data_IF_538159694405
#
_entry.id   IF_538159694405
#
_cell.length_a   1.000
_cell.length_b   1.000
_cell.length_c   1.000
_cell.angle_alpha   90.00
_cell.angle_beta   90.00
_cell.angle_gamma   90.00
#
_symmetry.space_group_name_H-M   'P 1'
#
loop_
_entity.id
_entity.type
_entity.pdbx_description
1 polymer ?
#
# COMPACT_ATOMS: atom_id res chain seq x y z
N UNK A 1 29.76 -16.29 -32.81
CA UNK A 1 29.48 -16.42 -31.18
C UNK A 1 29.98 -15.31 -29.90
N UNK A 2 29.67 -14.47 -30.51
CA UNK A 2 29.91 -13.00 -29.75
C UNK A 2 28.50 -12.49 -29.49
N UNK A 3 27.70 -12.53 -30.20
CA UNK A 3 26.77 -11.76 -29.85
C UNK A 3 25.20 -12.65 -29.42
N UNK A 4 25.44 -13.45 -28.62
CA UNK A 4 24.75 -13.83 -27.39
C UNK A 4 24.87 -13.69 -25.95
N UNK A 5 26.62 -13.20 -26.14
CA UNK A 5 26.72 -13.41 -24.95
C UNK A 5 26.41 -11.83 -24.06
N UNK A 6 26.03 -11.05 -24.83
CA UNK A 6 25.90 -9.81 -24.49
C UNK A 6 24.42 -9.65 -23.70
N UNK A 7 23.89 -10.77 -24.74
CA UNK A 7 22.20 -10.74 -23.73
C UNK A 7 22.25 -11.41 -22.97
N UNK A 8 22.94 -12.83 -22.47
CA UNK A 8 23.24 -13.33 -21.01
C UNK A 8 23.32 -12.43 -19.98
N UNK A 9 24.76 -11.56 -20.07
CA UNK A 9 25.44 -10.49 -19.10
C UNK A 9 24.24 -8.98 -19.16
N UNK A 10 23.25 -8.91 -20.01
CA UNK A 10 22.39 -7.54 -20.06
C UNK A 10 21.34 -8.10 -18.61
N UNK A 11 20.98 -9.47 -18.82
CA UNK A 11 19.81 -10.45 -18.45
C UNK A 11 20.54 -10.14 -16.51
N UNK A 12 21.78 -10.82 -17.00
CA UNK A 12 22.31 -10.90 -15.03
C UNK A 12 22.27 -9.88 -14.07
N UNK A 13 22.72 -8.58 -14.85
CA UNK A 13 22.16 -7.42 -14.72
C UNK A 13 21.35 -6.42 -13.98
N UNK A 14 20.34 -7.08 -15.19
CA UNK A 14 18.69 -6.80 -15.01
C UNK A 14 18.47 -7.80 -13.23
N UNK A 15 19.08 -9.32 -13.59
CA UNK A 15 18.66 -9.71 -12.07
C UNK A 15 19.17 -8.89 -10.70
N UNK A 16 20.39 -8.93 -11.23
CA UNK A 16 21.21 -8.51 -10.19
C UNK A 16 20.79 -7.19 -9.26
N UNK A 17 19.76 -6.08 -10.68
CA UNK A 17 19.28 -4.83 -9.98
C UNK A 17 17.92 -5.66 -9.44
N UNK A 18 17.20 -6.54 -9.63
CA UNK A 18 16.31 -6.72 -9.44
C UNK A 18 15.94 -7.67 -7.61
N UNK A 19 17.17 -8.48 -7.61
CA UNK A 19 18.15 -8.94 -6.23
C UNK A 19 17.95 -7.22 -5.54
N UNK A 20 18.68 -6.70 -5.60
CA UNK A 20 19.01 -5.44 -4.82
C UNK A 20 17.87 -4.91 -4.00
N UNK A 21 17.09 -4.32 -5.25
CA UNK A 21 15.51 -3.38 -4.78
C UNK A 21 15.10 -4.50 -3.64
N UNK A 22 14.99 -5.80 -4.11
CA UNK A 22 14.09 -6.83 -3.26
C UNK A 22 14.89 -6.75 -1.77
N UNK A 23 16.18 -6.61 -1.41
CA UNK A 23 16.43 -6.99 -0.15
C UNK A 23 16.50 -5.55 0.25
N UNK A 24 16.56 -4.57 -0.04
CA UNK A 24 17.20 -2.98 0.27
C UNK A 24 15.55 -2.48 0.64
N UNK A 25 14.35 -2.92 -0.32
CA UNK A 25 12.94 -2.96 0.51
C UNK A 25 12.79 -3.67 1.65
N UNK A 26 13.49 -4.60 1.82
CA UNK A 26 13.06 -5.00 2.99
C UNK A 26 13.25 -4.35 4.21
N UNK A 27 12.61 -4.44 5.54
CA UNK A 27 13.05 -3.79 6.75
C UNK A 27 14.13 -4.13 7.22
N UNK A 28 14.33 -5.75 7.18
CA UNK A 28 14.73 -6.49 7.58
C UNK A 28 16.60 -6.13 6.91
N UNK A 29 17.50 -6.11 8.00
CA UNK A 29 19.14 -6.23 8.11
C UNK A 29 19.12 -7.21 7.05
N UNK A 30 18.51 -8.82 7.45
CA UNK A 30 18.90 -9.91 6.61
C UNK A 30 17.73 -10.42 6.32
N UNK A 31 17.50 -11.47 5.16
CA UNK A 31 16.18 -12.22 5.07
C UNK A 31 17.04 -13.78 4.45
N UNK A 32 15.81 -14.71 5.12
CA UNK A 32 15.95 -15.88 4.86
C UNK A 32 15.63 -15.96 3.52
N UNK A 33 17.17 -17.11 2.61
CA UNK A 33 17.15 -17.69 1.93
C UNK A 33 15.73 -17.72 1.06
N UNK A 34 15.15 -18.67 1.78
CA UNK A 34 13.57 -19.11 1.36
C UNK A 34 12.40 -18.43 1.82
N UNK A 35 12.99 -17.26 2.44
CA UNK A 35 11.66 -16.46 2.18
C UNK A 35 11.77 -15.16 1.14
N UNK A 36 13.26 -15.20 0.67
CA UNK A 36 13.70 -14.25 -0.19
C UNK A 36 13.19 -14.95 -1.67
N UNK A 37 13.32 -16.40 -1.56
CA UNK A 37 12.73 -16.75 -2.64
C UNK A 37 11.29 -16.97 -3.24
N UNK A 38 10.50 -16.55 -1.95
CA UNK A 38 9.18 -16.92 -1.63
C UNK A 38 8.64 -14.92 -2.05
N UNK A 39 9.39 -14.10 -1.68
CA UNK A 39 9.15 -13.02 -1.83
C UNK A 39 9.67 -12.43 -3.63
N UNK A 40 10.46 -12.91 -3.72
CA UNK A 40 11.10 -12.90 -5.54
C UNK A 40 9.84 -13.16 -6.03
N UNK A 41 9.12 -14.52 -6.08
CA UNK A 41 8.53 -15.20 -6.83
C UNK A 41 7.18 -13.89 -7.02
N UNK A 42 6.62 -13.14 -5.63
CA UNK A 42 5.41 -12.98 -4.92
C UNK A 42 5.69 -11.17 -5.88
N UNK A 43 6.63 -10.84 -5.81
CA UNK A 43 6.99 -9.07 -6.01
C UNK A 43 6.99 -9.75 -7.91
N UNK A 44 8.12 -10.27 -8.47
CA UNK A 44 8.21 -9.86 -9.73
C UNK A 44 7.29 -11.33 -10.86
N UNK A 45 6.39 -11.45 -9.85
CA UNK A 45 5.40 -13.12 -10.74
C UNK A 45 6.29 -14.37 -11.02
N UNK A 46 7.47 -14.52 -10.94
CA UNK A 46 8.55 -15.36 -11.56
C UNK A 46 9.29 -16.22 -10.53
N UNK A 47 9.49 -17.39 -10.84
CA UNK A 47 9.99 -18.08 -10.59
C UNK A 47 11.75 -17.87 -10.17
N UNK A 48 12.39 -17.90 -9.40
CA UNK A 48 14.09 -16.90 -8.85
C UNK A 48 14.79 -17.80 -10.43
N UNK A 49 15.43 -17.24 -11.39
CA UNK A 49 15.63 -18.01 -12.59
C UNK A 49 17.06 -18.58 -12.54
N UNK A 50 17.69 -19.22 -11.13
CA UNK A 50 19.08 -19.82 -10.96
C UNK A 50 19.20 -20.31 -12.18
N UNK A 51 18.66 -21.23 -12.72
CA UNK A 51 18.60 -22.46 -14.15
C UNK A 51 19.12 -21.76 -15.21
N UNK A 52 18.91 -20.67 -15.24
CA UNK A 52 19.19 -20.12 -16.48
C UNK A 52 20.89 -19.52 -16.99
N UNK A 53 21.39 -19.78 -15.76
CA UNK A 53 22.78 -19.35 -15.39
C UNK A 53 23.72 -20.55 -14.84
N UNK A 54 23.28 -22.09 -15.25
CA UNK A 54 23.98 -23.22 -15.08
C UNK A 54 24.03 -23.52 -13.65
N UNK A 55 23.18 -23.01 -12.29
CA UNK A 55 23.93 -23.42 -11.22
C UNK A 55 22.30 -24.29 -10.45
N UNK A 56 22.99 -25.19 -10.01
CA UNK A 56 22.20 -26.38 -9.23
C UNK A 56 21.41 -25.50 -7.96
N UNK A 57 21.42 -24.70 -7.33
CA UNK A 57 21.08 -24.35 -6.48
C UNK A 57 20.65 -23.09 -6.23
N UNK A 58 19.69 -22.32 -5.73
CA UNK A 58 19.71 -20.99 -5.79
C UNK A 58 20.82 -20.41 -4.97
N UNK A 59 20.85 -20.86 -3.74
CA UNK A 59 22.17 -20.16 -2.91
C UNK A 59 23.49 -19.94 -3.19
N UNK A 60 23.95 -21.45 -3.91
CA UNK A 60 25.18 -21.37 -4.82
C UNK A 60 25.09 -20.64 -5.92
N UNK A 61 24.01 -19.91 -6.66
CA UNK A 61 24.09 -18.72 -7.89
C UNK A 61 24.61 -17.14 -6.60
N UNK A 62 23.82 -17.01 -6.10
CA UNK A 62 23.82 -16.44 -5.30
C UNK A 62 24.96 -16.11 -3.94
N UNK A 63 25.95 -16.86 -4.01
CA UNK A 63 27.32 -17.18 -3.45
C UNK A 63 28.33 -16.66 -4.50
N UNK A 64 27.47 -16.77 -5.80
CA UNK A 64 28.87 -16.47 -6.99
C UNK A 64 28.19 -14.56 -7.29
N UNK A 65 27.67 -13.89 -6.44
CA UNK A 65 27.00 -12.73 -6.78
C UNK A 65 27.53 -11.67 -5.26
N UNK A 66 29.11 -11.45 -4.92
CA UNK A 66 29.33 -10.71 -3.65
C UNK A 66 29.06 -9.11 -3.87
N UNK A 67 28.90 -9.02 -5.26
CA UNK A 67 28.64 -7.55 -5.87
C UNK A 67 27.66 -7.15 -5.17
N UNK A 68 26.83 -7.89 -4.84
CA UNK A 68 25.20 -7.89 -4.83
C UNK A 68 24.56 -8.28 -3.47
N UNK A 69 25.54 -9.35 -2.79
CA UNK A 69 24.87 -9.71 -1.67
C UNK A 69 25.85 -10.88 -1.00
N UNK A 70 25.89 -9.94 0.80
CA UNK A 70 27.03 -10.80 1.10
C UNK A 70 25.58 -11.97 2.74
N UNK A 71 25.88 -13.28 2.27
CA UNK A 71 25.37 -14.34 3.14
C UNK A 71 26.23 -14.71 4.38
N UNK A 72 25.39 -15.08 5.13
CA UNK A 72 25.75 -14.88 6.74
C UNK A 72 24.83 -16.24 6.73
N UNK A 73 25.53 -17.10 7.51
CA UNK A 73 25.19 -18.41 7.99
C UNK A 73 24.63 -18.07 8.92
N UNK A 74 23.66 -18.45 9.62
CA UNK A 74 22.76 -18.87 10.95
C UNK A 74 22.34 -20.13 11.35
N UNK A 75 21.53 -19.87 12.65
CA UNK A 75 21.09 -21.26 13.26
C UNK A 75 19.55 -21.47 12.28
N UNK A 76 18.93 -21.30 12.02
CA UNK A 76 17.84 -21.17 10.86
C UNK A 76 18.05 -21.29 9.90
N UNK A 77 19.65 -21.21 9.63
CA UNK A 77 19.83 -20.95 8.00
C UNK A 77 20.72 -19.90 7.06
N UNK A 78 20.61 -19.99 5.71
CA UNK A 78 21.53 -18.87 5.14
C UNK A 78 20.60 -17.89 5.09
N UNK A 79 21.30 -16.53 5.32
CA UNK A 79 20.58 -15.18 5.50
C UNK A 79 21.33 -14.13 4.67
N UNK A 80 20.69 -13.79 3.56
CA UNK A 80 20.90 -12.74 2.89
C UNK A 80 20.86 -11.28 3.16
N UNK A 81 22.25 -10.57 2.96
CA UNK A 81 22.47 -9.06 2.93
C UNK A 81 22.45 -8.69 2.03
N UNK A 82 21.68 -6.99 1.75
CA UNK A 82 22.46 -6.65 0.47
C UNK A 82 23.46 -5.75 0.86
N UNK A 83 24.59 -5.57 -0.11
CA UNK A 83 25.90 -4.87 -0.74
C UNK A 83 24.99 -3.56 -0.66
N UNK A 84 25.63 -2.57 0.05
CA UNK A 84 25.02 -1.31 0.56
C UNK A 84 25.93 -0.55 -0.60
N UNK A 85 25.31 0.25 -1.48
CA UNK A 85 26.64 1.11 -2.11
C UNK A 85 25.96 2.69 -1.49
N UNK A 86 26.76 3.82 -1.76
CA UNK A 86 26.67 4.78 -1.30
C UNK A 86 25.45 5.52 -1.20
N UNK A 87 24.56 5.49 -2.59
CA UNK A 87 23.64 6.15 -3.56
C UNK A 87 22.16 4.91 -2.68
N UNK A 88 22.95 4.15 -2.23
CA UNK A 88 21.66 3.11 -1.74
C UNK A 88 21.21 3.39 0.06
N UNK A 89 22.74 3.79 0.40
CA UNK A 89 22.88 3.75 1.58
C UNK A 89 21.85 4.41 2.59
N UNK A 90 21.49 5.60 2.17
CA UNK A 90 20.49 6.29 3.07
C UNK A 90 18.94 6.15 2.62
N UNK A 91 18.73 5.44 1.62
CA UNK A 91 17.54 4.09 1.13
C UNK A 91 17.23 3.14 2.34
N UNK A 92 18.72 1.99 2.33
CA UNK A 92 18.40 1.40 3.38
C UNK A 92 18.09 1.72 4.63
N UNK A 93 19.02 2.59 5.40
CA UNK A 93 18.52 3.56 6.42
C UNK A 93 17.32 3.71 7.05
N UNK A 94 16.88 4.20 6.14
CA UNK A 94 15.31 4.99 5.89
C UNK A 94 14.49 3.68 6.11
N UNK A 95 14.74 2.71 5.10
CA UNK A 95 13.77 0.95 5.22
C UNK A 95 14.22 0.53 7.04
N UNK A 96 15.21 0.70 7.19
CA UNK A 96 15.41 -0.07 8.47
C UNK A 96 14.76 0.78 9.70
N UNK A 97 14.64 1.83 9.66
CA UNK A 97 13.97 2.60 10.54
C UNK A 97 12.39 2.56 10.56
N UNK A 98 12.09 2.18 9.76
CA UNK A 98 10.82 2.12 9.16
C UNK A 98 9.71 0.95 10.37
N UNK A 99 10.79 -0.27 10.41
CA UNK A 99 10.40 -1.33 11.03
C UNK A 99 10.65 -0.94 12.32
N UNK A 100 11.78 0.08 13.41
CA UNK A 100 12.35 0.20 14.60
C UNK A 100 11.12 1.36 14.88
N UNK A 101 10.51 2.04 13.81
CA UNK A 101 9.30 2.48 14.27
C UNK A 101 7.99 1.90 14.63
N UNK A 102 7.16 1.02 13.76
CA UNK A 102 5.99 -0.08 13.78
C UNK A 102 6.29 -0.63 14.97
N UNK A 103 7.55 -1.04 15.92
CA UNK A 103 7.62 -1.68 17.07
C UNK A 103 7.65 -0.74 17.90
N UNK A 104 7.89 0.66 17.90
CA UNK A 104 7.41 1.84 18.77
C UNK A 104 5.74 1.27 19.28
N UNK A 105 5.34 0.79 20.13
CA UNK A 105 4.09 1.49 20.66
C UNK A 105 3.80 2.71 20.65
N UNK A 106 2.97 3.39 20.42
CA UNK A 106 2.88 4.85 20.51
C UNK A 106 2.42 5.06 22.19
N UNK A 107 3.17 5.73 22.95
CA UNK A 107 3.09 5.77 24.04
C UNK A 107 1.71 6.54 24.11
N UNK A 108 0.69 6.66 23.26
CA UNK A 108 -0.34 7.68 23.63
C UNK A 108 -1.61 6.98 23.35
N UNK A 109 -1.66 5.84 23.84
CA UNK A 109 -2.69 4.82 24.13
C UNK A 109 -3.18 4.04 25.30
N UNK A 110 -2.79 5.39 26.20
CA UNK A 110 -3.27 5.37 27.18
C UNK A 110 -3.50 6.60 28.48
N UNK A 111 -3.58 7.94 27.64
CA UNK A 111 -4.19 8.98 27.65
C UNK A 111 -5.65 8.78 27.48
N UNK A 112 -6.50 7.60 27.88
CA UNK A 112 -8.05 7.72 28.56
C UNK A 112 -8.09 8.79 29.47
N UNK A 113 -8.66 9.96 28.90
CA UNK A 113 -8.94 10.93 29.51
C UNK A 113 -9.99 10.84 30.30
N UNK A 114 -10.11 9.93 31.25
CA UNK A 114 -11.10 9.33 32.56
C UNK A 114 -10.39 10.23 33.43
N UNK A 115 -11.07 11.57 33.79
CA UNK A 115 -10.77 12.29 34.99
C UNK A 115 -10.69 11.09 36.16
N UNK A 116 -9.56 11.30 36.82
CA UNK A 116 -9.28 10.23 37.97
C UNK A 116 -10.50 10.33 38.39
N UNK A 117 -10.94 8.96 39.01
CA UNK A 117 -12.39 9.01 39.61
C UNK A 117 -12.05 9.93 41.03
N UNK A 118 -12.14 11.18 40.87
CA UNK A 118 -12.20 11.98 42.51
C UNK A 118 -13.45 11.99 42.86
N UNK A 119 -13.99 11.35 43.67
CA UNK A 119 -15.18 11.50 44.46
C UNK A 119 -16.31 12.07 43.38
N UNK A 120 -17.29 11.46 43.37
CA UNK A 120 -18.17 11.76 42.90
C UNK A 120 -18.52 13.43 43.37
N UNK A 121 -18.51 13.90 42.49
CA UNK A 121 -19.66 15.62 42.48
C UNK A 121 -20.62 15.15 42.27
N UNK A 122 -21.33 15.21 43.72
CA UNK A 122 -23.02 15.02 44.12
C UNK A 122 -23.04 16.55 43.06
N UNK A 123 -23.88 16.55 42.27
CA UNK A 123 -24.28 18.40 41.73
C UNK A 123 -25.21 18.43 43.34
N UNK A 124 -24.53 19.62 43.54
CA UNK A 124 -25.49 20.06 44.80
C UNK A 124 -26.50 20.93 43.90
N UNK A 125 -27.60 19.85 44.76
CA UNK A 125 -29.07 20.30 44.24
C UNK A 125 -29.30 21.53 43.55
N UNK A 126 -29.48 21.19 41.86
CA UNK A 126 -29.78 22.29 41.24
C UNK A 126 -31.35 22.23 41.64
N UNK A 127 -31.89 23.62 42.32
CA UNK A 127 -32.60 24.38 42.55
C UNK A 127 -33.12 24.11 41.30
N UNK A 128 -34.51 24.28 41.03
CA UNK A 128 -35.36 24.46 40.06
C UNK A 128 -35.14 25.41 39.44
N UNK A 129 -34.01 25.66 38.18
CA UNK A 129 -34.34 26.69 37.38
C UNK A 129 -34.36 25.95 35.94
N UNK A 130 -35.67 25.96 35.08
CA UNK A 130 -36.26 25.71 34.15
C UNK A 130 -35.91 25.86 32.73
N UNK A 131 -35.29 24.40 31.95
CA UNK A 131 -34.61 24.84 30.77
C UNK A 131 -35.28 26.39 29.56
N UNK A 132 -34.29 26.67 28.92
CA UNK A 132 -34.73 27.88 27.94
C UNK A 132 -35.68 27.42 27.46
N UNK A 133 -37.04 28.29 26.72
CA UNK A 133 -38.47 27.86 26.14
C UNK A 133 -38.42 27.45 24.51
N UNK A 134 -37.12 27.40 23.96
CA UNK A 134 -36.89 27.59 23.01
C UNK A 134 -36.35 25.77 22.78
N UNK A 135 -36.03 24.86 24.03
CA UNK A 135 -35.69 23.38 23.81
C UNK A 135 -36.93 22.87 24.08
N UNK A 136 -37.82 23.53 24.15
CA UNK A 136 -39.58 22.64 24.51
C UNK A 136 -40.06 22.34 23.26
N UNK A 137 -40.03 23.02 22.24
CA UNK A 137 -41.56 22.33 20.99
C UNK A 137 -41.01 22.08 19.90
N UNK A 138 -40.19 20.59 20.66
CA UNK A 138 -39.93 19.59 19.05
C UNK A 138 -40.88 18.54 19.80
N UNK A 139 -42.45 18.67 19.64
CA UNK A 139 -43.09 17.42 18.87
C UNK A 139 -43.33 17.19 17.30
N UNK A 140 -43.01 16.89 16.45
CA UNK A 140 -42.90 16.21 15.22
C UNK A 140 -43.14 17.30 14.49
N UNK A 141 -42.23 17.53 13.28
CA UNK A 141 -42.17 17.18 12.01
C UNK A 141 -41.17 16.35 11.58
N UNK A 142 -41.27 15.14 10.38
CA UNK A 142 -40.16 14.04 10.13
C UNK A 142 -39.50 14.93 9.05
N UNK A 143 -38.40 15.06 8.36
CA UNK A 143 -37.84 15.69 7.46
C UNK A 143 -38.62 15.24 6.34
N UNK A 144 -38.88 15.16 5.22
CA UNK A 144 -39.87 14.23 4.45
C UNK A 144 -38.43 13.26 3.78
N UNK A 145 -38.93 12.22 3.44
CA UNK A 145 -38.29 11.38 2.57
C UNK A 145 -36.90 12.02 1.40
N UNK A 146 -35.97 11.48 1.04
CA UNK A 146 -35.52 12.55 -0.10
C UNK A 146 -35.95 11.38 -1.09
N UNK A 147 -37.02 11.84 -2.21
CA UNK A 147 -37.53 11.32 -3.10
C UNK A 147 -36.37 11.71 -4.27
N UNK A 148 -35.88 10.69 -5.07
CA UNK A 148 -34.90 11.15 -6.33
C UNK A 148 -35.88 12.35 -7.15
N UNK A 149 -35.06 13.29 -7.85
CA UNK A 149 -35.10 14.39 -8.23
C UNK A 149 -35.40 13.90 -9.42
N UNK A 150 -36.89 13.79 -9.83
CA UNK A 150 -37.56 13.98 -11.19
C UNK A 150 -37.60 15.60 -11.73
N UNK A 151 -36.58 15.48 -12.69
CA UNK A 151 -36.81 16.82 -13.57
C UNK A 151 -37.98 17.06 -14.13
N UNK A 152 -38.75 18.65 -13.80
CA UNK A 152 -39.66 18.58 -14.55
C UNK A 152 -40.09 18.50 -15.76
N UNK A 153 -41.04 17.84 -16.06
CA UNK A 153 -41.50 18.01 -17.59
C UNK A 153 -41.72 19.16 -18.61
N UNK A 154 -40.79 19.78 -19.17
CA UNK A 154 -41.26 21.43 -19.83
C UNK A 154 -42.21 20.56 -21.05
N UNK A 155 -43.60 21.74 -21.10
CA UNK A 155 -44.17 22.03 -22.11
C UNK A 155 -44.28 21.22 -23.34
N UNK A 156 -44.80 20.37 -23.71
CA UNK A 156 -45.38 19.57 -25.28
C UNK A 156 -46.49 20.63 -25.44
N UNK A 157 -46.14 21.59 -26.76
CA UNK A 157 -47.64 21.58 -27.53
C UNK A 157 -47.09 21.11 -28.74
N UNK A 158 -47.60 20.08 -29.14
CA UNK A 158 -47.46 19.48 -30.49
C UNK A 158 -47.95 20.54 -32.02
N UNK A 159 -47.17 20.12 -32.53
CA UNK A 159 -47.60 20.03 -34.67
C UNK A 159 -46.93 19.51 -35.31
N UNK A 160 -47.35 17.86 -35.34
CA UNK A 160 -47.71 17.55 -36.79
C UNK A 160 -46.61 17.75 -37.97
N UNK A 161 -46.08 16.77 -38.87
CA UNK A 161 -46.44 16.42 -39.82
C UNK A 161 -44.89 16.85 -41.08
N UNK A 162 -44.34 15.66 -41.60
CA UNK A 162 -43.93 15.41 -43.24
C UNK A 162 -43.16 16.27 -43.54
N UNK A 163 -42.06 15.94 -44.86
CA UNK A 163 -41.79 14.79 -45.52
C UNK A 163 -40.55 14.56 -46.18
N UNK A 164 -40.40 13.54 -46.58
CA UNK A 164 -39.16 13.02 -47.66
C UNK A 164 -38.04 13.89 -48.01
N UNK A 165 -36.77 13.18 -47.91
CA UNK A 165 -36.34 12.74 -49.16
C UNK A 165 -35.09 12.98 -50.25
N UNK A 166 -33.70 11.95 -49.95
CA UNK A 166 -33.17 12.76 -51.41
C UNK A 166 -32.04 13.37 -51.38
N UNK A 167 -31.27 13.31 -51.29
CA UNK A 167 -30.15 13.39 -52.36
C UNK A 167 -28.52 13.10 -52.32
N UNK A 168 -27.61 12.25 -51.89
CA UNK A 168 -26.86 11.70 -52.81
C UNK A 168 -25.74 13.14 -53.58
N UNK A 169 -24.52 12.10 -53.57
CA UNK A 169 -23.62 13.10 -54.56
C UNK A 169 -22.45 14.06 -53.58
N UNK A 170 -21.12 13.57 -53.28
CA UNK A 170 -20.11 13.27 -54.28
C UNK A 170 -19.73 14.69 -54.82
N UNK A 171 -18.39 15.13 -54.27
CA UNK A 171 -17.18 15.85 -54.72
C UNK A 171 -16.59 16.23 -53.32
#
# INVERSE_FOLDING_TARGET
MADTYDSKEKYLQKLKSEIRSLLISNPAKSVLLNQFLKDYERIIGKAFPYRDFDYKTPLRFLCNLPDVVEIVDAHDGARLKPVVNELSSHISTMVEEQRRLSNKRPLYRNITYYPPSSRALQPAQYGSKTLPSWLNNSHQQLPPKRESATTKPAEIIELSSEHAAKTESES
#
